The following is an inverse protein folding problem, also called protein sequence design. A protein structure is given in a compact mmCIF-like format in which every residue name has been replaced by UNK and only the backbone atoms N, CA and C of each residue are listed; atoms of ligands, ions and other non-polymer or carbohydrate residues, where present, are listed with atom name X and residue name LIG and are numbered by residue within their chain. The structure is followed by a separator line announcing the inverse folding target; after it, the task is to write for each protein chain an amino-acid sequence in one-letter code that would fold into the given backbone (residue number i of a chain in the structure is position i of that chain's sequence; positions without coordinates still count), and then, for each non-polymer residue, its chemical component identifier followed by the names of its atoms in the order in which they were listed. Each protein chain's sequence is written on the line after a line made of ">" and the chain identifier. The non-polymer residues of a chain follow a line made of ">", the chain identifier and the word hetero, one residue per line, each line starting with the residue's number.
data_IF_564543810465
#
_entry.id   IF_564543810465
#
_cell.length_a   1.000
_cell.length_b   1.000
_cell.length_c   1.000
_cell.angle_alpha   90.00
_cell.angle_beta   90.00
_cell.angle_gamma   90.00
#
_symmetry.space_group_name_H-M   'P 1'
#
loop_
_entity.id
_entity.type
_entity.pdbx_description
1 polymer ?
#
# COMPACT_ATOMS: atom_id res chain seq x y z
N UNK A 1 -17.74 10.06 19.06
CA UNK A 1 -16.87 8.49 18.81
C UNK A 1 -15.65 8.63 17.54
N UNK A 2 -14.37 8.92 18.33
CA UNK A 2 -13.06 8.58 17.13
C UNK A 2 -13.18 7.27 16.81
N UNK A 3 -13.07 6.98 15.64
CA UNK A 3 -12.93 5.93 14.99
C UNK A 3 -11.27 5.37 15.73
N UNK A 4 -11.25 3.95 15.97
CA UNK A 4 -9.58 4.05 16.71
C UNK A 4 -9.03 3.34 15.37
N UNK A 5 -7.60 4.27 15.20
CA UNK A 5 -6.90 3.83 13.95
C UNK A 5 -6.16 2.10 14.26
N UNK A 6 -6.96 1.40 13.32
CA UNK A 6 -6.87 0.14 13.40
C UNK A 6 -5.63 -0.02 12.73
N UNK A 7 -4.17 -0.58 13.20
CA UNK A 7 -2.95 -0.52 12.31
C UNK A 7 -3.14 -1.66 11.45
N UNK A 8 -1.87 -2.00 10.78
CA UNK A 8 -2.16 -3.67 9.76
C UNK A 8 -2.40 -5.00 10.86
N UNK A 9 -3.31 -5.37 10.22
CA UNK A 9 -3.56 -6.62 11.13
C UNK A 9 -3.97 -7.82 10.06
N UNK A 10 -4.26 -9.28 10.56
CA UNK A 10 -4.77 -10.22 9.79
C UNK A 10 -6.14 -9.98 9.24
N UNK A 11 -6.50 -8.97 9.47
CA UNK A 11 -8.58 -8.75 9.64
C UNK A 11 -7.63 -7.78 7.78
N UNK A 12 -6.83 -6.55 8.04
CA UNK A 12 -6.85 -5.61 6.96
C UNK A 12 -5.85 -6.35 6.08
N UNK A 13 -5.26 -7.42 6.05
CA UNK A 13 -4.78 -8.95 4.95
C UNK A 13 -5.99 -9.21 4.47
N UNK A 14 -6.41 -9.80 5.26
CA UNK A 14 -7.43 -10.63 4.54
C UNK A 14 -8.88 -9.98 3.39
N UNK A 15 -8.51 -8.47 3.91
CA UNK A 15 -9.66 -7.29 3.14
C UNK A 15 -8.63 -7.35 1.81
N UNK A 16 -7.51 -7.10 2.24
CA UNK A 16 -5.99 -6.95 0.85
C UNK A 16 -7.03 -8.30 0.01
N UNK A 17 -6.38 -9.26 0.16
CA UNK A 17 -7.05 -10.76 -0.20
C UNK A 17 -8.51 -10.52 -1.13
N UNK A 18 -9.23 -10.78 -0.38
CA UNK A 18 -10.51 -10.74 -0.90
C UNK A 18 -11.07 -9.16 -1.73
N UNK A 19 -10.73 -8.53 -1.76
CA UNK A 19 -10.74 -6.96 -2.57
C UNK A 19 -10.62 -7.34 -4.17
N UNK A 20 -8.87 -8.08 -4.08
CA UNK A 20 -8.45 -7.82 -5.51
C UNK A 20 -8.88 -9.35 -6.33
N UNK A 21 -9.02 -10.50 -5.18
CA UNK A 21 -9.71 -11.27 -5.80
C UNK A 21 -11.31 -11.55 -6.67
N UNK A 22 -11.87 -10.27 -6.07
CA UNK A 22 -13.03 -10.02 -7.08
C UNK A 22 -12.86 -9.57 -8.68
N UNK A 23 -11.50 -8.80 -8.86
CA UNK A 23 -10.95 -8.58 -9.79
C UNK A 23 -9.73 -8.76 -10.78
N UNK A 24 -9.13 -10.40 -9.70
CA UNK A 24 -7.93 -10.35 -10.31
C UNK A 24 -7.82 -11.70 -9.82
N UNK A 25 -7.40 -12.71 -11.16
CA UNK A 25 -7.10 -14.26 -10.79
C UNK A 25 -6.01 -14.80 -9.24
N UNK A 26 -6.59 -15.65 -8.89
CA UNK A 26 -5.55 -16.33 -8.06
C UNK A 26 -4.32 -16.50 -7.95
N UNK A 27 -4.00 -16.65 -9.00
CA UNK A 27 -2.44 -16.97 -9.79
C UNK A 27 -1.56 -15.95 -9.44
N UNK A 28 -1.98 -14.56 -9.06
CA UNK A 28 -1.57 -13.39 -9.29
C UNK A 28 -1.57 -12.93 -7.64
N UNK A 29 -2.36 -13.42 -7.24
CA UNK A 29 -2.81 -13.09 -5.88
C UNK A 29 -1.70 -14.46 -4.34
N UNK A 30 -1.40 -15.80 -5.02
CA UNK A 30 -1.37 -16.36 -4.18
C UNK A 30 -0.36 -17.25 -5.06
N UNK A 31 0.43 -18.42 -4.15
CA UNK A 31 1.29 -19.42 -4.34
C UNK A 31 0.59 -20.41 -4.92
N UNK A 32 1.07 -21.24 -5.83
CA UNK A 32 0.07 -22.58 -6.76
C UNK A 32 1.48 -23.59 -6.54
N UNK A 33 0.74 -24.20 -5.25
CA UNK A 33 1.27 -25.37 -4.72
C UNK A 33 0.70 -26.56 -5.23
N UNK A 34 1.29 -27.17 -6.29
CA UNK A 34 -0.09 -28.68 -7.14
C UNK A 34 -1.29 -28.10 -7.55
N UNK A 35 -2.17 -29.03 -6.73
CA UNK A 35 -3.65 -28.09 -6.72
C UNK A 35 -4.06 -26.90 -5.54
N UNK A 36 -3.60 -26.71 -4.66
CA UNK A 36 -3.87 -25.61 -3.96
C UNK A 36 -3.06 -24.31 -3.80
N UNK A 37 -3.55 -23.02 -3.17
CA UNK A 37 -3.25 -21.92 -3.04
C UNK A 37 -3.15 -22.04 -1.85
N UNK A 38 -1.97 -20.62 -1.93
CA UNK A 38 -1.46 -20.53 -0.26
C UNK A 38 -0.94 -18.79 -0.31
N UNK A 39 -1.35 -18.09 0.60
CA UNK A 39 -0.56 -16.59 0.88
C UNK A 39 0.60 -16.70 1.20
N UNK A 40 1.13 -17.70 1.79
CA UNK A 40 2.35 -18.01 2.54
C UNK A 40 2.88 -19.50 2.19
N UNK A 41 3.87 -19.61 1.35
CA UNK A 41 4.36 -20.74 1.31
C UNK A 41 4.81 -21.29 2.88
N UNK A 42 4.28 -22.66 3.15
CA UNK A 42 4.48 -23.50 4.47
C UNK A 42 6.11 -23.68 4.29
N UNK A 43 6.65 -23.23 6.27
CA UNK A 43 8.16 -23.81 5.83
C UNK A 43 8.44 -25.53 5.66
N UNK A 44 7.36 -26.29 5.65
CA UNK A 44 8.22 -27.54 5.00
C UNK A 44 7.79 -27.85 3.64
N UNK A 45 7.36 -27.08 3.11
CA UNK A 45 7.04 -27.04 1.41
C UNK A 45 8.06 -26.14 0.95
N UNK A 46 9.13 -24.96 1.70
CA UNK A 46 9.61 -23.88 1.25
C UNK A 46 11.16 -25.02 0.15
N UNK A 47 11.70 -25.78 -0.21
CA UNK A 47 12.06 -26.60 -0.63
C UNK A 47 11.99 -27.16 -2.21
N UNK A 48 10.77 -27.06 -2.34
CA UNK A 48 10.28 -27.03 -4.50
C UNK A 48 10.43 -25.90 -4.89
N UNK A 49 11.76 -25.83 -4.84
CA UNK A 49 11.98 -24.32 -5.65
C UNK A 49 11.24 -23.43 -6.40
N UNK A 50 10.07 -23.04 -6.17
CA UNK A 50 9.61 -22.37 -6.76
C UNK A 50 9.49 -20.83 -6.58
N UNK A 51 9.99 -20.14 -7.68
CA UNK A 51 10.03 -18.52 -7.18
C UNK A 51 9.36 -17.50 -6.59
N UNK A 52 10.12 -17.53 -5.22
CA UNK A 52 9.43 -16.28 -4.18
C UNK A 52 8.28 -15.23 -5.11
N UNK A 53 7.00 -15.27 -5.20
CA UNK A 53 6.18 -14.07 -5.66
C UNK A 53 6.10 -13.39 -4.43
N UNK A 54 7.64 -13.14 -3.75
CA UNK A 54 7.84 -12.15 -3.04
C UNK A 54 7.47 -10.57 -3.46
N UNK A 55 7.10 -10.24 -4.28
CA UNK A 55 7.19 -8.82 -5.22
C UNK A 55 6.11 -8.65 -5.79
N UNK A 56 4.95 -9.17 -5.33
CA UNK A 56 3.31 -8.96 -5.66
C UNK A 56 3.44 -6.82 -5.58
N UNK A 57 3.36 -6.40 -6.94
CA UNK A 57 2.82 -5.22 -7.21
C UNK A 57 1.37 -4.82 -6.13
N UNK A 58 0.43 -5.68 -6.22
CA UNK A 58 -0.78 -5.42 -5.64
C UNK A 58 -0.77 -5.20 -4.32
N UNK A 59 0.07 -6.06 -3.05
CA UNK A 59 0.04 -5.68 -2.01
C UNK A 59 0.69 -4.20 -1.74
N UNK A 60 1.69 -3.84 -2.53
CA UNK A 60 2.57 -2.66 -2.74
C UNK A 60 1.48 -1.15 -2.92
N UNK A 61 0.54 -1.04 -3.67
CA UNK A 61 -0.04 -0.36 -4.29
C UNK A 61 -1.71 -0.47 -2.98
N UNK A 62 -1.82 -1.24 -2.36
CA UNK A 62 -3.19 -1.89 -1.50
C UNK A 62 -2.03 -1.32 0.14
N UNK A 63 -0.83 -1.07 -0.28
CA UNK A 63 -0.63 -0.75 1.53
C UNK A 63 -0.14 0.53 1.13
N UNK A 64 0.26 1.42 0.17
CA UNK A 64 0.49 2.75 -0.15
C UNK A 64 -1.30 3.36 0.35
N UNK A 65 -2.17 2.83 -0.23
CA UNK A 65 -3.18 3.64 -0.05
C UNK A 65 -3.96 3.47 1.12
N UNK A 66 -3.96 2.10 1.94
CA UNK A 66 -3.82 2.15 3.70
C UNK A 66 -3.19 2.51 4.52
N UNK A 67 -1.87 3.37 3.87
CA UNK A 67 -1.13 4.19 4.93
C UNK A 67 -1.51 5.49 4.60
N UNK A 68 -1.70 5.83 3.40
CA UNK A 68 -2.38 7.24 3.55
C UNK A 68 -3.95 7.45 4.28
N UNK A 69 -4.81 6.44 4.05
CA UNK A 69 -6.24 6.30 4.59
C UNK A 69 -5.97 6.49 6.20
N UNK A 70 -4.73 6.11 6.88
CA UNK A 70 -4.45 5.64 7.93
C UNK A 70 -3.86 7.16 8.34
N UNK A 71 -3.33 8.07 7.62
CA UNK A 71 -3.17 9.47 8.40
C UNK A 71 -3.78 10.48 7.47
N UNK A 72 -4.71 10.36 6.88
CA UNK A 72 -6.19 11.33 6.61
C UNK A 72 -6.43 11.92 7.67
N UNK A 73 -6.78 11.03 8.99
CA UNK A 73 -7.91 11.52 9.93
C UNK A 73 -6.45 12.60 10.89
N UNK A 74 -5.55 12.33 10.73
CA UNK A 74 -4.30 13.45 11.13
C UNK A 74 -4.00 14.47 10.14
N UNK A 75 -4.02 14.46 9.20
CA UNK A 75 -3.73 15.33 7.88
C UNK A 75 -4.74 16.78 8.41
N UNK A 76 -6.25 15.81 8.66
CA UNK A 76 -7.49 16.85 8.92
C UNK A 76 -7.22 17.68 10.01
N UNK A 77 -6.51 17.15 10.72
CA UNK A 77 -7.05 17.78 12.47
C UNK A 77 -5.64 19.12 12.04
N UNK A 78 -5.16 18.76 11.14
CA UNK A 78 -3.93 19.23 11.13
C UNK A 78 -4.56 21.10 9.84
N UNK A 79 -5.15 20.80 9.38
CA UNK A 79 -6.10 21.29 8.24
C UNK A 79 -4.98 21.02 7.28
N UNK A 80 -4.67 19.57 6.72
CA UNK A 80 -3.72 19.69 5.91
C UNK A 80 -4.54 18.11 4.52
N UNK A 81 -3.59 17.54 4.13
CA UNK A 81 -4.64 16.26 3.16
C UNK A 81 -3.06 15.81 3.28
N UNK A 82 -3.05 14.01 3.47
CA UNK A 82 -2.76 13.17 3.15
C UNK A 82 -2.77 12.89 1.51
N UNK A 83 -1.48 12.70 1.19
CA UNK A 83 -1.21 12.71 -0.41
C UNK A 83 0.04 11.44 -0.61
N UNK A 84 -0.36 10.54 -1.59
CA UNK A 84 0.66 9.52 -1.90
C UNK A 84 0.90 10.12 -3.18
N UNK A 85 2.11 9.51 -3.47
CA UNK A 85 3.29 9.53 -4.79
C UNK A 85 3.68 11.01 -5.10
N UNK A 86 3.77 12.00 -3.87
CA UNK A 86 3.97 13.43 -4.29
C UNK A 86 5.04 13.77 -5.22
N UNK A 87 5.21 14.51 -6.17
CA UNK A 87 6.48 15.10 -7.19
C UNK A 87 6.34 15.97 -6.66
N UNK A 88 7.97 16.59 -5.95
CA UNK A 88 7.89 18.33 -5.86
C UNK A 88 9.81 18.39 -6.20
N UNK A 89 9.93 18.54 -7.81
CA UNK A 89 11.14 18.51 -8.35
C UNK A 89 12.17 20.02 -7.55
N UNK A 90 11.44 20.60 -6.94
CA UNK A 90 12.17 21.57 -5.86
C UNK A 90 12.88 20.92 -4.37
N UNK A 91 12.44 19.48 -4.51
CA UNK A 91 12.73 19.13 -3.31
C UNK A 91 13.34 17.58 -3.80
N UNK A 92 13.36 17.52 -5.10
CA UNK A 92 14.44 16.02 -5.75
C UNK A 92 13.20 15.25 -5.22
N UNK A 93 12.11 15.08 -5.18
CA UNK A 93 11.36 13.99 -5.29
C UNK A 93 10.60 13.86 -6.51
N UNK A 94 11.23 13.64 -7.89
CA UNK A 94 11.05 13.75 -9.16
C UNK A 94 9.85 12.31 -9.58
N UNK A 95 9.10 12.17 -10.77
CA UNK A 95 8.82 11.22 -11.13
C UNK A 95 8.91 10.06 -10.73
N UNK A 96 10.18 9.80 -10.81
CA UNK A 96 10.64 8.36 -10.68
C UNK A 96 11.35 8.08 -9.01
N UNK A 97 10.82 8.66 -8.34
CA UNK A 97 11.50 8.70 -6.72
C UNK A 97 10.17 10.03 -5.81
N UNK A 98 9.50 9.58 -6.50
CA UNK A 98 8.34 10.03 -5.77
C UNK A 98 8.08 9.79 -4.00
N UNK A 99 7.53 11.05 -3.74
CA UNK A 99 7.78 10.46 -2.26
C UNK A 99 6.59 9.76 -1.66
N UNK A 100 6.19 8.63 -0.64
CA UNK A 100 5.46 7.96 -0.58
C UNK A 100 3.99 8.32 0.04
N UNK A 101 4.12 8.69 0.46
CA UNK A 101 3.44 9.90 1.83
C UNK A 101 3.97 11.38 1.81
N UNK A 102 3.15 12.31 1.49
CA UNK A 102 3.51 13.85 2.19
C UNK A 102 1.59 14.60 2.71
N UNK A 103 2.06 15.52 3.47
CA UNK A 103 0.96 15.92 4.14
C UNK A 103 1.03 17.47 3.03
N UNK A 104 0.26 17.92 2.79
CA UNK A 104 0.17 18.58 1.62
C UNK A 104 -1.01 20.02 1.99
N UNK A 105 -0.93 21.25 1.84
CA UNK A 105 -2.03 21.86 2.26
C UNK A 105 -3.00 22.09 1.19
N UNK A 106 -2.88 20.80 -0.41
CA UNK A 106 -3.98 20.50 -1.19
C UNK A 106 -3.41 19.19 -1.41
N UNK A 107 -4.84 18.21 -2.31
CA UNK A 107 -5.04 17.22 -2.93
C UNK A 107 -3.99 17.05 -3.73
N UNK A 108 -3.30 17.43 -4.12
CA UNK A 108 -2.50 17.47 -6.01
C UNK A 108 -1.18 16.52 -5.55
N UNK A 109 -0.81 15.26 -6.57
CA UNK A 109 0.36 15.47 -6.72
C UNK A 109 1.70 16.02 -6.79
N UNK A 110 1.83 16.94 -7.81
CA UNK A 110 2.34 18.14 -8.06
C UNK A 110 1.95 18.73 -7.38
N UNK A 111 3.50 19.30 -6.36
CA UNK A 111 3.53 19.98 -5.42
C UNK A 111 4.97 20.89 -5.30
N UNK A 112 4.64 22.50 -4.90
CA UNK A 112 5.94 23.28 -4.77
C UNK A 112 6.20 22.60 -3.16
N UNK A 113 7.94 22.93 -2.98
CA UNK A 113 7.86 23.17 -1.78
C UNK A 113 7.07 23.92 -0.52
N UNK A 114 6.90 24.63 -1.30
CA UNK A 114 5.72 25.40 0.35
C UNK A 114 4.65 24.81 0.45
N UNK A 115 4.15 23.80 -0.26
CA UNK A 115 3.01 23.31 0.13
C UNK A 115 3.30 21.86 0.49
N UNK A 116 4.50 21.19 0.66
CA UNK A 116 4.12 19.94 1.29
C UNK A 116 4.89 20.89 3.39
N UNK A 117 4.16 20.07 4.22
CA UNK A 117 4.40 20.55 5.44
C UNK A 117 5.02 19.03 7.07
#
# INVERSE_FOLDING_TARGET
>A
MGKILELWSTDAEKMFFTSYLETVLPDKLFYKLDNVYYAYIPKVLSSRNQTLQSRNALIGFYTEKWCRDLFVPIARKMNLYAVNGVICEELGLTKNSSADLAFCTNEKKYQKAEAIK
#
